data_IF_371902054559
#
_entry.id   IF_371902054559
#
_cell.length_a   1.000
_cell.length_b   1.000
_cell.length_c   1.000
_cell.angle_alpha   90.00
_cell.angle_beta   90.00
_cell.angle_gamma   90.00
#
_symmetry.space_group_name_H-M   'P 1'
#
loop_
_entity.id
_entity.type
_entity.pdbx_description
1 polymer ?
#
# COMPACT_ATOMS: atom_id res chain seq x y z
N UNK A 1 -19.27 4.92 25.10
CA UNK A 1 -18.06 4.16 25.38
C UNK A 1 -17.81 2.76 24.62
N UNK A 2 -18.78 1.53 24.83
CA UNK A 2 -19.01 0.28 24.57
C UNK A 2 -18.83 0.48 22.74
N UNK A 3 -19.78 1.38 22.34
CA UNK A 3 -19.91 1.38 20.93
C UNK A 3 -18.78 1.75 20.18
N UNK A 4 -17.81 2.42 20.93
CA UNK A 4 -16.71 3.54 20.06
C UNK A 4 -16.09 2.25 20.28
N UNK A 5 -15.28 1.44 20.95
CA UNK A 5 -14.40 0.36 21.33
C UNK A 5 -15.00 -0.76 20.20
N UNK A 6 -16.40 -1.14 19.89
CA UNK A 6 -16.73 -2.04 19.34
C UNK A 6 -16.32 -1.73 17.85
N UNK A 7 -16.58 -0.61 17.45
CA UNK A 7 -16.33 0.10 16.64
C UNK A 7 -14.85 0.03 16.12
N UNK A 8 -13.99 1.15 16.92
CA UNK A 8 -12.21 1.06 16.80
C UNK A 8 -11.93 -0.44 16.55
N UNK A 9 -12.37 -1.45 17.18
CA UNK A 9 -11.67 -2.71 17.34
C UNK A 9 -11.92 -3.53 16.07
N UNK A 10 -13.23 -3.29 15.21
CA UNK A 10 -13.39 -3.83 13.66
C UNK A 10 -13.11 -3.17 12.65
N UNK A 11 -12.95 -1.53 12.98
CA UNK A 11 -12.01 -1.00 11.74
C UNK A 11 -10.41 -0.68 11.56
N UNK A 12 -9.96 -1.42 12.78
CA UNK A 12 -8.40 -0.81 12.85
C UNK A 12 -8.00 0.67 12.41
N UNK A 13 -8.86 1.42 12.52
CA UNK A 13 -8.30 2.85 12.79
C UNK A 13 -9.30 3.77 13.99
N UNK A 14 -7.76 4.28 14.72
CA UNK A 14 -8.05 4.79 15.91
C UNK A 14 -8.42 6.17 15.60
N UNK A 15 -7.47 7.19 15.52
CA UNK A 15 -7.43 8.95 15.71
C UNK A 15 -8.74 9.18 14.36
N UNK A 16 -9.14 8.71 13.78
CA UNK A 16 -9.98 9.00 12.92
C UNK A 16 -11.49 9.27 13.50
N UNK A 17 -11.95 7.25 13.71
CA UNK A 17 -12.97 7.30 14.42
C UNK A 17 -13.16 8.08 15.81
N UNK A 18 -12.14 8.16 16.84
CA UNK A 18 -12.15 8.80 17.63
C UNK A 18 -12.60 10.25 17.24
N UNK A 19 -11.91 10.90 16.37
CA UNK A 19 -12.65 12.20 15.68
C UNK A 19 -14.25 12.91 15.55
N UNK A 20 -14.47 11.77 14.70
CA UNK A 20 -15.99 11.54 14.29
C UNK A 20 -16.58 11.26 15.55
N UNK A 21 -16.29 10.47 16.16
CA UNK A 21 -17.10 10.76 17.84
C UNK A 21 -17.67 11.89 18.74
N UNK A 22 -16.18 12.11 18.91
CA UNK A 22 -16.50 13.48 18.97
C UNK A 22 -16.80 14.56 18.66
N UNK A 23 -16.85 14.83 17.55
CA UNK A 23 -17.26 15.69 16.70
C UNK A 23 -19.06 15.40 17.22
N UNK A 24 -19.55 14.63 16.63
CA UNK A 24 -20.65 13.47 16.62
C UNK A 24 -21.71 13.82 17.85
N UNK A 25 -20.83 13.72 18.83
CA UNK A 25 -21.13 13.71 20.32
C UNK A 25 -21.71 15.66 20.75
N UNK A 26 -20.68 16.46 20.18
CA UNK A 26 -20.47 17.69 20.20
C UNK A 26 -20.15 17.83 21.61
N UNK A 27 -19.15 17.17 21.86
CA UNK A 27 -18.72 17.62 23.52
C UNK A 27 -17.03 16.96 23.63
N UNK A 28 -16.12 17.76 23.20
CA UNK A 28 -14.94 17.75 23.49
C UNK A 28 -14.25 16.83 24.55
N UNK A 29 -14.99 17.66 26.25
CA UNK A 29 -14.46 16.79 27.11
C UNK A 29 -15.00 15.61 27.32
N UNK A 30 -15.43 14.47 26.67
CA UNK A 30 -15.37 13.09 26.31
C UNK A 30 -13.98 12.66 25.52
N UNK A 31 -13.59 13.53 24.70
CA UNK A 31 -12.08 13.07 23.89
C UNK A 31 -11.17 12.29 24.83
N UNK A 32 -10.67 12.95 26.05
CA UNK A 32 -9.67 12.23 26.84
C UNK A 32 -9.94 10.66 27.28
N UNK A 33 -11.00 10.22 27.82
CA UNK A 33 -11.92 8.74 27.81
C UNK A 33 -11.89 7.90 26.94
N UNK A 34 -12.24 8.57 25.92
CA UNK A 34 -12.26 7.49 24.30
C UNK A 34 -11.39 7.74 23.81
N UNK A 35 -9.87 8.07 24.09
CA UNK A 35 -8.60 8.02 23.90
C UNK A 35 -8.11 6.64 24.11
N UNK A 36 -8.23 6.61 25.91
CA UNK A 36 -7.94 5.38 26.67
C UNK A 36 -8.60 4.19 25.91
N UNK A 37 -9.64 4.19 26.14
CA UNK A 37 -10.60 3.30 25.72
C UNK A 37 -10.04 2.88 24.32
N UNK A 38 -10.03 3.60 23.24
CA UNK A 38 -9.49 3.57 21.85
C UNK A 38 -8.10 3.21 21.32
N UNK A 39 -7.29 3.35 22.63
CA UNK A 39 -5.93 2.84 22.87
C UNK A 39 -5.61 1.84 23.11
N UNK A 40 -6.15 1.14 23.86
CA UNK A 40 -6.18 -0.31 25.10
C UNK A 40 -6.82 -1.03 23.36
N UNK A 41 -8.19 -0.75 23.22
CA UNK A 41 -8.61 -1.50 22.16
C UNK A 41 -7.33 -1.96 20.71
N UNK A 42 -7.16 -0.96 20.34
CA UNK A 42 -6.00 -1.17 19.53
C UNK A 42 -4.59 -2.17 19.42
N UNK A 43 -4.44 -1.62 21.55
CA UNK A 43 -3.34 -2.60 21.67
C UNK A 43 -3.29 -3.98 21.49
N UNK A 44 -4.58 -4.21 21.77
CA UNK A 44 -5.51 -5.84 21.86
C UNK A 44 -5.43 -5.95 20.28
N UNK A 45 -6.36 -5.15 19.45
CA UNK A 45 -6.39 -5.67 18.32
C UNK A 45 -5.03 -6.19 17.95
N UNK A 46 -3.63 -5.23 17.73
CA UNK A 46 -2.88 -5.48 17.03
C UNK A 46 -2.36 -6.98 17.55
N UNK A 47 -2.72 -7.68 18.19
CA UNK A 47 -2.07 -9.08 19.01
C UNK A 47 -2.92 -9.83 17.87
N UNK A 48 -4.37 -9.75 18.04
CA UNK A 48 -5.22 -10.95 17.84
C UNK A 48 -6.05 -11.26 16.55
N UNK A 49 -6.04 -9.73 15.60
CA UNK A 49 -6.73 -10.30 14.67
C UNK A 49 -6.73 -8.32 13.82
N UNK A 50 -6.11 -8.99 12.06
CA UNK A 50 -5.96 -7.70 11.47
C UNK A 50 -7.33 -7.35 10.84
N UNK A 51 -8.15 -6.31 10.74
CA UNK A 51 -8.94 -5.15 11.04
C UNK A 51 -9.67 -5.58 9.60
N UNK A 52 -10.86 -5.41 9.55
CA UNK A 52 -11.99 -6.17 8.62
C UNK A 52 -11.76 -5.68 6.94
N UNK A 53 -11.49 -4.16 6.74
CA UNK A 53 -11.07 -3.56 5.68
C UNK A 53 -10.14 -3.69 5.17
N UNK A 54 -9.03 -4.36 6.15
CA UNK A 54 -7.33 -5.05 5.49
C UNK A 54 -7.76 -6.48 5.10
N UNK A 55 -8.98 -7.72 5.78
CA UNK A 55 -9.19 -8.68 5.57
C UNK A 55 -10.17 -8.85 4.18
N UNK A 56 -10.85 -7.90 4.41
CA UNK A 56 -11.75 -8.12 2.83
C UNK A 56 -10.95 -7.27 1.16
N UNK A 57 -9.81 -6.46 1.88
CA UNK A 57 -9.22 -5.91 0.68
C UNK A 57 -8.05 -7.31 0.04
N UNK A 58 -7.38 -7.86 1.28
CA UNK A 58 -7.19 -9.30 0.79
C UNK A 58 -7.46 -10.37 0.11
N UNK A 59 -8.98 -11.11 0.25
CA UNK A 59 -10.27 -11.11 -0.61
C UNK A 59 -10.56 -10.91 -1.45
N UNK A 60 -10.59 -9.58 -1.71
CA UNK A 60 -10.61 -8.39 -2.95
C UNK A 60 -9.58 -9.40 -4.16
N UNK A 61 -8.23 -9.55 -3.77
CA UNK A 61 -7.00 -9.87 -4.30
C UNK A 61 -6.16 -8.34 -5.07
N UNK A 62 -6.81 -6.86 -4.04
CA UNK A 62 -6.49 -5.99 -4.66
C UNK A 62 -4.84 -5.45 -4.15
N UNK A 63 -4.00 -5.22 -5.10
CA UNK A 63 -2.85 -5.01 -4.61
C UNK A 63 -2.12 -3.96 -4.01
N UNK A 64 -2.52 -3.89 -2.73
CA UNK A 64 -2.34 -2.35 -1.42
C UNK A 64 -0.87 -2.72 -0.93
N UNK A 65 -0.20 -1.09 -1.30
CA UNK A 65 0.66 -0.87 -0.35
C UNK A 65 0.59 -0.65 0.86
N UNK A 66 1.40 -1.29 1.55
CA UNK A 66 1.38 -0.73 2.74
C UNK A 66 2.42 0.42 3.03
N UNK A 67 1.94 1.35 4.02
CA UNK A 67 2.76 2.85 4.27
C UNK A 67 4.21 2.67 4.98
N UNK A 68 4.41 1.35 5.62
CA UNK A 68 5.58 0.66 6.38
C UNK A 68 6.44 -0.05 5.20
N UNK A 69 7.03 -0.83 4.70
CA UNK A 69 7.83 -1.65 4.49
C UNK A 69 7.49 -3.46 5.62
N UNK A 70 7.39 -4.37 5.23
CA UNK A 70 7.27 -5.36 6.51
C UNK A 70 8.26 -5.71 7.13
N UNK A 71 8.65 -5.65 8.53
CA UNK A 71 9.80 -6.31 9.64
C UNK A 71 10.47 -6.87 8.75
N UNK A 72 11.82 -6.82 8.61
CA UNK A 72 13.01 -7.87 7.93
C UNK A 72 12.82 -7.58 6.10
N UNK A 73 12.84 -6.57 6.21
CA UNK A 73 12.27 -6.24 4.46
C UNK A 73 14.13 -5.71 3.72
N UNK A 74 15.00 -4.81 5.08
CA UNK A 74 15.94 -3.70 4.89
C UNK A 74 16.87 -4.20 4.09
N UNK A 75 17.16 -5.77 3.91
CA UNK A 75 18.41 -6.50 3.76
C UNK A 75 17.81 -6.82 2.23
N UNK A 76 16.45 -6.84 1.86
CA UNK A 76 16.42 -7.53 0.62
C UNK A 76 16.69 -6.48 -0.93
N UNK A 77 17.54 -7.05 -1.48
CA UNK A 77 17.84 -6.30 -2.15
C UNK A 77 16.85 -5.93 -3.31
N UNK A 78 16.81 -4.72 -4.13
CA UNK A 78 15.78 -4.20 -5.53
C UNK A 78 16.05 -4.96 -6.38
N UNK A 79 17.29 -5.54 -6.99
CA UNK A 79 17.02 -6.90 -7.96
C UNK A 79 16.38 -8.28 -8.17
N UNK A 80 16.26 -8.04 -6.65
CA UNK A 80 14.98 -9.51 -6.45
C UNK A 80 13.73 -8.95 -6.17
N UNK A 81 13.38 -8.40 -6.43
CA UNK A 81 12.06 -7.57 -6.70
C UNK A 81 11.65 -6.78 -7.27
N UNK A 82 12.83 -6.56 -8.07
CA UNK A 82 11.89 -5.94 -9.64
C UNK A 82 12.06 -7.12 -10.60
N UNK A 83 10.83 -6.50 -11.92
CA UNK A 83 10.75 -7.58 -12.95
C UNK A 83 12.30 -8.30 -13.49
N UNK A 84 11.80 -9.88 -13.35
CA UNK A 84 13.02 -10.10 -14.03
C UNK A 84 13.45 -9.85 -15.59
N UNK A 85 14.57 -9.85 -15.76
CA UNK A 85 14.64 -9.32 -17.45
C UNK A 85 14.68 -10.65 -18.30
N UNK A 86 14.71 -10.08 -19.41
CA UNK A 86 14.42 -8.83 -20.35
C UNK A 86 13.21 -8.00 -19.73
N UNK A 87 13.48 -6.58 -19.56
CA UNK A 87 12.44 -5.91 -19.85
C UNK A 87 12.38 -5.28 -21.28
N UNK A 88 11.24 -4.72 -21.69
CA UNK A 88 10.50 -4.70 -23.09
C UNK A 88 11.06 -3.52 -22.78
N UNK A 89 12.09 -2.98 -23.84
CA UNK A 89 12.63 -1.37 -24.61
C UNK A 89 11.95 -0.77 -25.15
N UNK A 90 11.89 0.46 -25.07
CA UNK A 90 12.18 1.34 -26.71
C UNK A 90 13.68 1.85 -27.16
N UNK A 91 14.31 1.77 -27.98
CA UNK A 91 15.04 2.75 -28.73
C UNK A 91 14.80 4.11 -28.52
N UNK A 92 16.05 5.56 -27.86
CA UNK A 92 15.53 6.50 -28.33
C UNK A 92 14.91 7.46 -29.82
N UNK A 93 14.61 6.71 -31.19
CA UNK A 93 14.22 6.84 -32.04
C UNK A 93 13.76 5.66 -32.47
N UNK A 94 12.54 5.17 -32.21
CA UNK A 94 11.56 4.02 -32.68
C UNK A 94 10.88 4.13 -33.85
N UNK A 95 11.36 3.20 -34.89
CA UNK A 95 10.18 3.48 -35.86
C UNK A 95 8.54 2.93 -35.29
N UNK A 96 7.60 3.36 -36.14
CA UNK A 96 6.27 3.10 -35.76
C UNK A 96 5.96 1.74 -36.13
N UNK A 97 6.29 1.07 -36.41
CA UNK A 97 5.91 -0.73 -37.16
C UNK A 97 6.45 -0.80 -35.74
N UNK A 98 7.31 -0.82 -35.23
CA UNK A 98 8.28 -1.23 -34.05
C UNK A 98 7.52 -1.30 -32.62
N UNK A 99 7.01 0.14 -32.73
CA UNK A 99 6.54 0.45 -31.46
C UNK A 99 4.62 -0.67 -31.65
N UNK A 100 4.07 -0.47 -32.71
CA UNK A 100 2.93 -1.26 -32.93
C UNK A 100 3.34 -2.65 -32.84
N UNK A 101 4.13 -2.99 -33.14
CA UNK A 101 3.91 -5.12 -32.75
C UNK A 101 4.31 -5.05 -31.29
N UNK A 102 5.12 -3.92 -30.72
CA UNK A 102 5.54 -4.20 -29.27
C UNK A 102 4.45 -4.44 -28.47
N UNK A 103 3.67 -2.69 -28.66
CA UNK A 103 2.44 -2.43 -27.51
C UNK A 103 0.67 -3.69 -28.29
N UNK A 104 1.00 -4.56 -29.54
CA UNK A 104 0.26 -5.43 -29.73
C UNK A 104 1.12 -7.03 -28.72
N UNK A 105 2.00 -7.18 -28.67
CA UNK A 105 2.38 -8.08 -27.65
C UNK A 105 2.64 -8.36 -26.52
N UNK A 106 2.51 -7.04 -25.67
CA UNK A 106 2.51 -6.69 -24.40
C UNK A 106 1.80 -5.53 -23.58
N UNK A 107 1.24 -6.71 -22.77
CA UNK A 107 -0.10 -5.78 -21.75
C UNK A 107 0.73 -4.65 -20.84
N UNK A 108 1.88 -4.54 -21.02
CA UNK A 108 2.12 -3.30 -20.00
C UNK A 108 2.30 -2.14 -20.45
N UNK A 109 1.97 -1.32 -19.32
CA UNK A 109 1.45 0.17 -19.66
C UNK A 109 2.42 1.33 -19.35
N UNK A 110 3.69 0.47 -19.30
CA UNK A 110 4.75 1.57 -19.40
C UNK A 110 6.31 0.94 -20.04
N UNK A 111 7.08 1.42 -20.73
CA UNK A 111 8.43 1.19 -21.26
C UNK A 111 9.34 2.20 -21.36
N UNK A 112 10.88 1.70 -20.73
CA UNK A 112 11.67 2.72 -20.84
C UNK A 112 12.66 2.84 -21.97
N UNK A 113 12.58 3.99 -22.31
CA UNK A 113 13.48 4.31 -23.45
C UNK A 113 14.96 4.46 -23.16
N UNK A 114 15.92 3.41 -24.01
CA UNK A 114 17.22 3.43 -23.86
C UNK A 114 17.97 3.85 -24.76
N UNK A 115 19.66 4.28 -24.33
CA UNK A 115 20.39 4.66 -26.21
C UNK A 115 20.90 3.77 -25.69
N UNK A 116 21.32 3.17 -26.81
CA UNK A 116 22.13 2.04 -27.09
C UNK A 116 23.32 2.41 -26.90
N UNK A 117 23.86 3.14 -26.81
CA UNK A 117 25.71 3.26 -26.33
C UNK A 117 25.83 3.27 -24.55
N UNK A 118 25.22 3.36 -24.00
CA UNK A 118 25.06 3.19 -22.20
C UNK A 118 24.83 2.14 -21.69
N UNK A 119 24.81 0.85 -22.12
CA UNK A 119 24.70 -0.26 -21.44
C UNK A 119 26.27 -0.52 -21.18
N UNK A 120 27.45 0.06 -21.26
CA UNK A 120 28.66 -0.59 -21.18
C UNK A 120 29.47 -0.69 -19.64
N UNK A 121 28.91 0.30 -18.77
CA UNK A 121 29.01 0.25 -17.51
C UNK A 121 28.31 0.20 -16.51
N UNK A 122 27.81 -0.77 -15.96
CA UNK A 122 27.63 -0.89 -14.23
C UNK A 122 27.42 -2.42 -14.43
N UNK A 123 28.39 -3.33 -14.03
CA UNK A 123 28.42 -4.63 -13.46
C UNK A 123 28.92 -4.24 -11.98
#
# INVERSE_FOLDING_TARGET
LGAAAQLSGTVGKTFSILVIMVEASGSISFSFPLMVIVSVTKYVENFFVMPIYETQMLMMGLPFLPSKPPPLSENIPTSRVMSNPPLVTFPLRPTVITVVTILQRCKHQGFPVIEKDKVSVLH
#
